data_IF_084809975474
#
_entry.id   IF_084809975474
#
_cell.length_a   1.000
_cell.length_b   1.000
_cell.length_c   1.000
_cell.angle_alpha   90.00
_cell.angle_beta   90.00
_cell.angle_gamma   90.00
#
_symmetry.space_group_name_H-M   'P 1'
#
loop_
_entity.id
_entity.type
_entity.pdbx_description
1 polymer ?
#
# COMPACT_ATOMS: atom_id res chain seq x y z
N UNK A 1 11.89 -8.18 -2.14
CA UNK A 1 11.09 -6.99 -2.51
C UNK A 1 12.34 -6.01 -3.27
N UNK A 2 12.71 -5.36 -4.48
CA UNK A 2 13.73 -4.41 -4.29
C UNK A 2 13.15 -3.83 -4.03
N UNK A 3 14.09 -2.76 -3.62
CA UNK A 3 13.66 -1.08 -2.94
C UNK A 3 13.37 -0.66 -4.50
N UNK A 4 12.05 -0.01 -4.59
CA UNK A 4 11.33 0.58 -5.75
C UNK A 4 10.33 0.49 -5.64
N UNK A 5 9.13 1.38 -5.16
CA UNK A 5 7.92 1.77 -5.77
C UNK A 5 7.56 2.00 -6.94
N UNK A 6 8.04 0.85 -8.12
CA UNK A 6 8.16 1.21 -9.87
C UNK A 6 6.86 1.30 -9.68
N UNK A 7 6.49 2.57 -10.18
CA UNK A 7 5.67 2.62 -11.72
C UNK A 7 6.11 2.17 -13.29
N UNK A 8 5.17 1.36 -13.60
CA UNK A 8 5.50 1.38 -15.07
C UNK A 8 4.82 1.42 -16.09
N UNK A 9 5.09 1.89 -17.09
CA UNK A 9 4.21 2.81 -18.51
C UNK A 9 3.01 1.93 -18.92
N UNK A 10 2.57 3.04 -19.34
CA UNK A 10 0.93 2.46 -19.21
C UNK A 10 0.04 2.77 -18.10
N UNK A 11 -1.22 2.20 -18.62
CA UNK A 11 -2.42 3.39 -17.64
C UNK A 11 -2.10 2.80 -15.98
N UNK A 12 -3.04 3.20 -15.14
CA UNK A 12 -3.08 3.02 -13.65
C UNK A 12 -3.53 1.93 -13.81
N UNK A 13 -4.60 1.23 -14.36
CA UNK A 13 -4.97 -0.08 -14.34
C UNK A 13 -3.94 -1.37 -14.79
N UNK A 14 -3.36 -0.69 -15.65
CA UNK A 14 -2.17 -1.81 -16.27
C UNK A 14 -1.28 -1.78 -15.36
N UNK A 15 -0.28 -1.00 -14.50
CA UNK A 15 -0.16 -0.70 -13.22
C UNK A 15 -0.70 -2.09 -12.09
N UNK A 16 -1.55 -1.90 -12.03
CA UNK A 16 -2.43 -2.70 -11.12
C UNK A 16 -2.66 -4.14 -11.79
N UNK A 17 -2.90 -4.42 -12.98
CA UNK A 17 -2.94 -5.66 -13.40
C UNK A 17 -1.75 -6.59 -13.58
N UNK A 18 -0.61 -5.76 -13.53
CA UNK A 18 0.73 -6.44 -13.32
C UNK A 18 0.95 -7.51 -11.86
N UNK A 19 0.23 -7.59 -11.27
CA UNK A 19 -0.03 -8.36 -9.91
C UNK A 19 -1.42 -9.91 -9.90
N UNK A 20 -2.62 -9.18 -10.78
CA UNK A 20 -3.59 -9.85 -11.26
C UNK A 20 -4.05 -9.43 -12.66
N UNK A 21 -3.70 -10.18 -13.64
CA UNK A 21 -4.26 -10.00 -14.89
C UNK A 21 -5.35 -9.59 -15.31
N UNK A 22 -6.31 -10.85 -14.23
CA UNK A 22 -7.53 -10.69 -14.90
C UNK A 22 -8.49 -9.67 -13.92
N UNK A 23 -7.89 -8.89 -13.35
CA UNK A 23 -8.67 -7.39 -12.27
C UNK A 23 -9.55 -7.01 -13.03
N UNK A 24 -10.95 -6.89 -12.38
CA UNK A 24 -12.04 -6.26 -12.92
C UNK A 24 -11.48 -4.68 -13.31
N UNK A 25 -12.44 -3.93 -13.49
CA UNK A 25 -11.99 -2.36 -12.80
C UNK A 25 -12.50 -2.17 -11.76
N UNK A 26 -13.89 -2.81 -11.24
CA UNK A 26 -14.28 -2.43 -9.76
C UNK A 26 -13.45 -2.85 -9.39
N UNK A 27 -12.85 -4.48 -8.90
CA UNK A 27 -11.85 -4.55 -8.21
C UNK A 27 -10.62 -3.69 -7.80
N UNK A 28 -10.14 -3.38 -8.99
CA UNK A 28 -9.04 -2.25 -8.97
C UNK A 28 -9.50 -0.81 -8.40
N UNK A 29 -10.66 -0.40 -8.31
CA UNK A 29 -11.51 0.93 -8.01
C UNK A 29 -11.52 0.43 -6.62
N UNK A 30 -11.86 -0.64 -5.99
CA UNK A 30 -12.07 -0.65 -4.40
C UNK A 30 -10.32 -1.17 -3.87
N UNK A 31 -9.42 -1.49 -4.49
CA UNK A 31 -8.00 -1.47 -3.91
C UNK A 31 -7.71 -0.25 -3.51
N UNK A 32 -8.02 1.00 -4.80
CA UNK A 32 -7.12 2.00 -4.92
C UNK A 32 -7.85 2.80 -3.92
N UNK A 33 -9.18 2.73 -3.45
CA UNK A 33 -9.88 3.32 -2.44
C UNK A 33 -9.76 2.80 -0.87
N UNK A 34 -8.96 1.72 -0.80
CA UNK A 34 -8.67 0.89 0.62
C UNK A 34 -7.17 1.73 0.69
N UNK A 35 -6.41 1.76 -0.12
CA UNK A 35 -5.40 2.45 -0.24
C UNK A 35 -5.10 3.70 -0.14
N UNK A 36 -6.35 4.50 0.17
CA UNK A 36 -6.19 5.94 0.07
C UNK A 36 -6.03 6.79 -1.35
N UNK A 37 -5.56 5.51 -2.56
CA UNK A 37 -5.29 5.89 -4.10
C UNK A 37 -6.63 6.55 -4.67
N UNK A 38 -8.07 6.16 -4.58
CA UNK A 38 -8.93 6.85 -4.93
C UNK A 38 -9.13 8.20 -5.74
N UNK A 39 -8.74 8.94 -4.52
CA UNK A 39 -8.95 10.59 -4.25
C UNK A 39 -8.18 10.91 -5.20
N UNK A 40 -7.04 10.91 -5.57
CA UNK A 40 -6.02 11.51 -6.47
C UNK A 40 -6.43 10.67 -7.80
N UNK A 41 -6.84 9.74 -7.95
CA UNK A 41 -6.52 8.62 -9.60
C UNK A 41 -7.87 9.14 -9.79
N UNK A 42 -9.07 9.30 -9.18
CA UNK A 42 -10.45 10.11 -10.59
C UNK A 42 -10.48 11.29 -10.38
N UNK A 43 -9.44 12.04 -9.86
CA UNK A 43 -9.21 13.50 -10.84
C UNK A 43 -8.27 13.19 -12.16
N UNK A 44 -7.75 12.27 -12.69
CA UNK A 44 -7.18 12.49 -13.61
C UNK A 44 -8.03 12.19 -14.54
N UNK A 45 -7.87 12.62 -16.29
CA UNK A 45 -8.10 12.89 -17.00
C UNK A 45 -9.47 11.70 -17.50
N UNK A 46 -8.56 10.28 -17.31
CA UNK A 46 -9.50 9.05 -18.22
C UNK A 46 -9.02 8.39 -16.50
N UNK A 47 -9.26 8.66 -15.53
CA UNK A 47 -9.62 7.60 -13.93
C UNK A 47 -8.39 6.56 -14.03
N UNK A 48 -8.85 5.27 -14.01
CA UNK A 48 -8.11 4.69 -14.19
C UNK A 48 -7.14 4.04 -15.39
N UNK A 49 -7.55 4.45 -16.48
CA UNK A 49 -7.32 4.56 -18.09
C UNK A 49 -6.46 5.35 -17.86
N UNK A 50 -6.11 6.33 -17.10
CA UNK A 50 -5.10 7.62 -17.64
C UNK A 50 -3.77 6.45 -17.70
N UNK A 51 -3.00 6.81 -18.90
CA UNK A 51 -1.50 6.67 -19.17
C UNK A 51 -0.83 7.26 -17.90
N UNK A 52 0.34 6.72 -17.50
CA UNK A 52 1.55 7.29 -16.67
C UNK A 52 2.93 6.40 -17.40
N UNK A 53 3.26 8.24 -17.72
CA UNK A 53 4.74 7.66 -18.84
C UNK A 53 5.67 8.78 -17.91
N UNK A 54 6.73 8.55 -18.18
CA UNK A 54 7.69 9.79 -18.14
C UNK A 54 7.39 11.22 -18.23
N UNK A 55 6.83 10.91 -19.58
CA UNK A 55 6.21 12.69 -20.04
C UNK A 55 4.34 13.07 -19.93
N UNK A 56 3.72 12.18 -18.38
CA UNK A 56 2.35 11.95 -18.36
C UNK A 56 2.43 12.20 -17.16
N UNK A 57 1.59 12.01 -16.10
CA UNK A 57 1.38 12.13 -14.94
C UNK A 57 2.61 11.84 -13.97
N UNK A 58 2.98 12.78 -13.06
CA UNK A 58 4.01 12.48 -12.09
C UNK A 58 3.27 11.92 -10.77
N UNK A 59 3.86 11.37 -10.36
CA UNK A 59 2.81 10.88 -8.77
C UNK A 59 4.63 11.24 -7.99
N UNK A 60 3.29 11.73 -6.52
CA UNK A 60 4.51 11.78 -5.60
C UNK A 60 5.02 10.51 -5.49
N UNK A 61 5.75 10.79 -4.24
CA UNK A 61 6.39 9.75 -3.70
C UNK A 61 5.13 8.92 -2.69
N UNK A 62 4.42 9.85 -2.07
CA UNK A 62 3.29 9.36 -1.34
C UNK A 62 2.49 8.37 -2.27
N UNK A 63 2.25 8.88 -3.60
CA UNK A 63 1.10 8.37 -3.89
C UNK A 63 1.48 6.80 -4.48
N UNK A 64 2.57 7.25 -5.07
CA UNK A 64 3.52 5.85 -5.50
C UNK A 64 3.40 4.87 -4.73
N UNK A 65 3.61 4.86 -3.52
CA UNK A 65 3.41 3.83 -2.12
C UNK A 65 2.04 3.21 -1.99
N UNK A 66 1.14 4.62 -2.01
CA UNK A 66 -0.52 4.26 -2.45
C UNK A 66 -1.03 3.13 -3.31
N UNK A 67 0.05 3.60 -4.52
CA UNK A 67 -0.17 2.56 -5.55
C UNK A 67 0.38 1.31 -5.73
N UNK A 68 1.51 1.40 -4.66
CA UNK A 68 2.24 -0.28 -4.21
C UNK A 68 1.55 -0.66 -3.18
N UNK A 69 1.03 -0.22 -2.64
CA UNK A 69 -0.20 -1.22 -1.25
C UNK A 69 -1.11 -1.42 -1.74
N UNK A 70 -2.00 -1.14 -2.94
CA UNK A 70 -3.08 -1.17 -3.85
C UNK A 70 -2.76 -2.72 -4.53
N UNK A 71 -1.69 -2.37 -4.86
CA UNK A 71 -0.94 -3.86 -5.62
C UNK A 71 -0.78 -4.91 -4.61
N UNK A 72 -0.06 -4.50 -3.60
CA UNK A 72 -0.56 -5.48 -2.36
C UNK A 72 -1.36 -6.06 -2.07
N UNK A 73 -2.20 -5.30 -1.55
CA UNK A 73 -3.75 -5.87 -1.63
C UNK A 73 -4.13 -6.93 -2.75
N UNK A 74 -4.25 -6.25 -4.21
CA UNK A 74 -4.90 -6.96 -5.39
C UNK A 74 -4.74 -8.09 -5.58
N UNK A 75 -3.24 -8.36 -5.28
CA UNK A 75 -2.44 -9.57 -5.23
C UNK A 75 -3.16 -10.89 -4.54
N UNK A 76 -4.33 -10.51 -3.37
CA UNK A 76 -5.06 -11.79 -2.85
C UNK A 76 -4.14 -12.80 -2.16
N UNK A 77 -2.75 -11.74 -1.55
CA UNK A 77 -2.16 -13.21 -0.73
C UNK A 77 -2.69 -12.95 0.95
N UNK A 78 -2.90 -14.32 1.40
CA UNK A 78 -3.03 -14.54 2.75
C UNK A 78 -1.77 -13.81 3.74
N UNK A 79 -1.09 -13.18 3.92
CA UNK A 79 0.01 -12.49 4.42
C UNK A 79 0.15 -11.33 3.34
N UNK A 80 -0.18 -10.23 4.17
CA UNK A 80 0.95 -8.85 3.66
C UNK A 80 2.36 -8.50 4.32
N UNK A 81 3.07 -7.84 3.67
CA UNK A 81 4.51 -8.12 3.91
C UNK A 81 4.32 -5.93 3.75
N UNK A 82 4.49 -5.03 4.53
CA UNK A 82 4.52 -4.20 4.63
C UNK A 82 6.34 -3.42 5.10
N UNK A 83 7.30 -3.53 4.04
CA UNK A 83 8.73 -3.08 5.12
C UNK A 83 8.53 -1.83 4.60
N UNK A 84 8.62 -0.94 5.35
CA UNK A 84 8.71 0.68 5.40
C UNK A 84 7.73 1.45 4.73
N UNK A 85 6.67 0.63 4.05
CA UNK A 85 5.47 0.84 3.04
C UNK A 85 4.50 1.92 3.22
N UNK A 86 4.53 2.87 4.38
CA UNK A 86 4.23 3.94 4.48
C UNK A 86 5.08 5.19 4.53
N UNK A 87 6.10 4.92 4.73
CA UNK A 87 7.35 5.92 5.06
C UNK A 87 7.49 7.31 4.79
N UNK A 88 6.59 7.37 3.74
CA UNK A 88 6.63 8.85 2.34
C UNK A 88 5.14 9.29 3.04
N UNK A 89 4.22 8.31 3.58
CA UNK A 89 3.11 8.92 4.25
C UNK A 89 3.03 9.83 5.09
N UNK A 90 2.05 11.33 4.95
CA UNK A 90 1.87 11.78 6.52
C UNK A 90 0.97 10.78 7.69
N UNK A 91 1.05 11.24 8.61
CA UNK A 91 0.52 10.67 9.53
C UNK A 91 -0.82 9.86 9.62
N UNK A 92 -1.38 11.63 9.15
CA UNK A 92 -2.88 10.97 8.99
C UNK A 92 -3.37 10.03 7.73
N UNK A 93 -2.59 10.20 6.49
CA UNK A 93 -3.00 9.27 5.46
C UNK A 93 -2.50 7.82 5.75
N UNK A 94 -1.72 7.86 6.81
CA UNK A 94 -1.04 6.20 6.75
C UNK A 94 -2.53 5.28 7.70
N UNK A 95 -2.82 6.48 8.49
CA UNK A 95 -3.97 6.30 9.68
C UNK A 95 -4.95 5.56 8.58
N UNK A 96 -5.41 6.53 7.71
CA UNK A 96 -6.55 6.16 6.84
C UNK A 96 -6.35 4.98 6.36
N UNK A 97 -5.14 5.05 5.27
CA UNK A 97 -4.89 3.57 4.86
C UNK A 97 -4.89 1.87 5.57
N UNK A 98 -4.47 2.13 6.78
CA UNK A 98 -4.37 1.10 7.57
C UNK A 98 -5.47 0.81 8.29
N UNK A 99 -6.44 1.45 8.72
CA UNK A 99 -7.88 1.56 8.84
C UNK A 99 -8.68 1.16 7.95
N UNK A 100 -8.59 1.15 6.63
CA UNK A 100 -9.20 0.95 5.61
C UNK A 100 -8.72 -0.37 4.91
N UNK A 101 -7.32 -0.89 5.38
CA UNK A 101 -6.71 -2.41 5.31
C UNK A 101 -7.55 -3.11 6.32
N UNK A 102 -7.73 -2.81 7.88
CA UNK A 102 -8.24 -3.66 8.98
C UNK A 102 -10.01 -4.07 8.46
N UNK A 103 -10.42 -2.63 8.05
CA UNK A 103 -12.04 -2.87 8.07
C UNK A 103 -11.87 -3.48 6.90
N UNK A 104 -11.52 -3.59 5.79
CA UNK A 104 -11.77 -4.59 4.46
C UNK A 104 -11.51 -5.88 4.49
N UNK A 105 -10.04 -6.18 5.05
CA UNK A 105 -9.66 -7.12 5.81
C UNK A 105 -9.06 -8.07 7.10
N UNK A 106 -9.79 -8.24 7.48
CA UNK A 106 -10.10 -8.26 9.10
C UNK A 106 -9.11 -9.52 9.39
N UNK A 107 -9.43 -10.49 8.40
CA UNK A 107 -8.66 -11.89 8.99
C UNK A 107 -7.15 -12.09 7.95
N UNK A 108 -6.58 -10.85 7.21
CA UNK A 108 -5.29 -11.13 7.23
C UNK A 108 -4.41 -10.97 7.71
N UNK A 109 -3.26 -11.97 7.41
CA UNK A 109 -1.88 -11.78 8.01
C UNK A 109 -1.28 -10.47 7.81
N UNK A 110 -0.95 -9.67 8.67
CA UNK A 110 -0.04 -8.33 8.21
C UNK A 110 1.50 -8.51 9.03
N UNK A 111 2.76 -8.13 8.65
CA UNK A 111 3.89 -8.11 9.13
C UNK A 111 3.88 -6.52 8.73
N UNK A 112 4.16 -5.90 9.00
CA UNK A 112 4.78 -4.30 9.38
C UNK A 112 5.92 -4.15 9.82
N UNK A 113 6.82 -3.43 9.00
CA UNK A 113 8.08 -3.20 9.73
C UNK A 113 7.91 -1.35 9.97
N UNK A 114 8.23 -0.26 10.96
CA UNK A 114 7.72 0.98 11.34
C UNK A 114 8.36 1.31 12.06
N UNK A 115 9.35 2.43 11.98
CA UNK A 115 9.99 3.24 12.91
C UNK A 115 8.81 3.93 13.76
N UNK A 116 7.71 4.32 13.83
CA UNK A 116 6.76 5.21 13.90
C UNK A 116 6.22 4.07 14.83
N UNK A 117 5.80 4.85 16.31
CA UNK A 117 5.13 4.25 17.49
C UNK A 117 3.29 4.79 17.29
N UNK A 118 2.97 5.23 16.74
CA UNK A 118 1.85 5.27 16.17
C UNK A 118 0.97 4.08 15.58
N UNK A 119 2.00 3.25 14.58
CA UNK A 119 1.93 1.98 13.84
C UNK A 119 0.91 1.18 14.79
N UNK A 120 1.68 1.06 16.02
CA UNK A 120 1.35 -0.35 17.32
C UNK A 120 0.23 -0.20 17.53
N UNK A 121 -0.53 0.57 17.07
CA UNK A 121 -1.93 0.70 18.12
C UNK A 121 -2.53 -0.62 16.74
N UNK A 122 -2.55 -0.33 15.76
CA UNK A 122 -2.73 -1.35 14.81
C UNK A 122 -2.59 -2.88 14.94
N UNK A 123 -1.52 -2.86 15.53
CA UNK A 123 -0.93 -4.69 15.64
C UNK A 123 -1.48 -4.83 16.74
N UNK A 124 -1.58 -6.58 16.56
CA UNK A 124 -1.86 -7.28 17.65
C UNK A 124 -0.78 -8.03 18.77
N UNK A 125 0.72 -7.94 17.79
CA UNK A 125 1.69 -8.16 18.73
C UNK A 125 2.54 -7.74 17.55
N UNK A 126 3.77 -7.17 18.49
CA UNK A 126 4.83 -5.99 18.41
C UNK A 126 6.10 -6.91 18.99
N UNK A 127 6.99 -6.65 17.73
CA UNK A 127 8.55 -7.28 17.98
C UNK A 127 9.59 -5.90 17.99
N UNK A 128 10.61 -6.25 18.93
CA UNK A 128 11.59 -5.15 19.05
C UNK A 128 12.91 -6.32 18.32
N UNK A 129 13.85 -5.55 17.80
CA UNK A 129 14.96 -6.31 17.16
C UNK A 129 15.99 -5.64 18.49
N UNK A 130 16.80 -6.17 18.97
CA UNK A 130 17.94 -5.75 20.25
C UNK A 130 18.88 -5.21 19.62
N UNK A 131 19.94 -4.64 19.79
CA UNK A 131 21.21 -4.48 19.44
C UNK A 131 22.47 -5.59 19.09
N UNK A 132 21.92 -6.88 19.58
CA UNK A 132 22.36 -7.80 19.33
C UNK A 132 21.75 -8.63 18.06
N UNK A 133 21.12 -8.23 17.23
CA UNK A 133 19.67 -8.71 16.29
C UNK A 133 18.89 -9.74 16.59
N UNK A 134 18.45 -9.77 18.24
CA UNK A 134 17.67 -10.82 18.49
C UNK A 134 16.07 -10.23 18.78
N UNK A 135 15.28 -10.97 18.16
CA UNK A 135 14.16 -10.74 18.56
C UNK A 135 13.25 -11.11 19.52
N UNK A 136 12.74 -9.89 19.92
CA UNK A 136 11.54 -9.99 21.39
C UNK A 136 10.34 -9.67 21.28
N UNK A 137 9.24 -10.09 21.68
CA UNK A 137 8.07 -10.01 21.75
C UNK A 137 8.00 -8.54 22.72
N UNK A 138 7.46 -7.68 22.53
CA UNK A 138 7.54 -6.18 23.21
C UNK A 138 5.96 -6.30 23.65
N UNK A 139 5.52 -5.54 25.30
CA UNK A 139 4.31 -5.18 25.39
C UNK A 139 4.18 -4.07 24.99
N UNK A 140 2.83 -4.04 24.41
CA UNK A 140 2.36 -2.75 24.01
C UNK A 140 2.34 -1.57 25.47
#
# INVERSE_FOLDING_TARGET
MPQGNAIFSGTVADNLRIVKPEATDEEIIEVLKTADAWSFIEKLPFGINTEISEKGVNFSEGQVQRMSIARAILRDAPIIVMDEATSALDAKTEEIVLANMMKAYPNRTRIITTHRPSMLQYCTRVYGIDSNGNLAEIEK
#
